data_IF_012934734981
#
_entry.id   IF_012934734981
#
_cell.length_a   1.000
_cell.length_b   1.000
_cell.length_c   1.000
_cell.angle_alpha   90.00
_cell.angle_beta   90.00
_cell.angle_gamma   90.00
#
_symmetry.space_group_name_H-M   'P 1'
#
loop_
_entity.id
_entity.type
_entity.pdbx_description
1 polymer ?
#
# COMPACT_ATOMS: atom_id res chain seq x y z
N UNK A 1 12.85 -7.27 42.18
CA UNK A 1 13.00 -8.18 41.38
C UNK A 1 11.54 -9.07 40.59
N UNK A 2 11.28 -8.28 39.53
CA UNK A 2 9.84 -9.41 39.21
C UNK A 2 9.69 -8.96 37.76
N UNK A 3 10.33 -9.82 37.32
CA UNK A 3 10.32 -9.28 35.72
C UNK A 3 10.47 -10.56 34.77
N UNK A 4 9.34 -11.41 35.09
CA UNK A 4 9.16 -12.60 34.53
C UNK A 4 7.45 -12.82 34.24
N UNK A 5 7.04 -11.24 33.43
CA UNK A 5 5.66 -11.80 33.00
C UNK A 5 5.60 -12.24 31.48
N UNK A 6 6.08 -13.59 31.66
CA UNK A 6 6.34 -14.57 30.66
C UNK A 6 6.70 -13.62 29.13
N UNK A 7 7.89 -13.85 28.56
CA UNK A 7 8.82 -14.33 27.49
C UNK A 7 7.62 -14.63 26.26
N UNK A 8 7.22 -15.73 26.29
CA UNK A 8 5.99 -16.00 25.89
C UNK A 8 4.59 -15.34 25.43
N UNK A 9 3.89 -14.77 26.60
CA UNK A 9 2.90 -14.38 26.33
C UNK A 9 3.82 -12.68 25.67
N UNK A 10 4.53 -12.16 25.66
CA UNK A 10 5.04 -10.71 25.49
C UNK A 10 5.02 -11.23 23.42
N UNK A 11 5.60 -12.41 23.23
CA UNK A 11 5.94 -12.29 21.44
C UNK A 11 4.23 -12.75 21.24
N UNK A 12 4.00 -13.15 21.79
CA UNK A 12 2.01 -13.35 21.43
C UNK A 12 1.77 -12.01 21.35
N UNK A 13 1.61 -11.15 22.05
CA UNK A 13 1.18 -9.78 21.99
C UNK A 13 1.82 -9.24 20.88
N UNK A 14 2.86 -9.18 20.68
CA UNK A 14 3.67 -8.74 19.58
C UNK A 14 3.37 -8.99 18.39
N UNK A 15 3.09 -10.56 18.03
CA UNK A 15 2.58 -11.45 16.98
C UNK A 15 1.03 -10.55 16.68
N UNK A 16 0.43 -10.54 17.33
CA UNK A 16 -0.84 -10.05 17.38
C UNK A 16 -1.07 -8.26 17.25
N UNK A 17 0.05 -7.74 17.56
CA UNK A 17 -0.07 -6.17 17.32
C UNK A 17 0.81 -6.31 15.95
N UNK A 18 1.78 -6.49 15.34
CA UNK A 18 2.29 -6.88 14.00
C UNK A 18 1.76 -7.18 13.59
N UNK A 19 0.53 -7.74 13.52
CA UNK A 19 -0.24 -8.46 12.29
C UNK A 19 -1.47 -7.29 12.07
N UNK A 20 -2.20 -6.78 13.18
CA UNK A 20 -3.30 -5.25 13.06
C UNK A 20 -2.34 -4.37 12.27
N UNK A 21 -1.28 -3.97 12.51
CA UNK A 21 -0.62 -2.53 12.16
C UNK A 21 -0.65 -1.59 13.00
N UNK A 22 -1.52 -1.71 14.31
CA UNK A 22 -1.68 -0.32 15.15
C UNK A 22 -0.78 0.28 15.98
N UNK A 23 0.66 -0.23 15.61
CA UNK A 23 1.92 0.53 16.21
C UNK A 23 2.52 0.07 17.03
N UNK A 24 1.37 -0.95 17.95
CA UNK A 24 1.84 -1.39 19.29
C UNK A 24 2.59 -2.13 19.44
N UNK A 25 3.41 -3.14 18.17
CA UNK A 25 4.38 -3.45 18.56
C UNK A 25 5.57 -2.88 17.91
N UNK A 26 5.32 -1.92 17.75
CA UNK A 26 6.74 -0.76 17.83
C UNK A 26 7.12 -0.39 19.35
N UNK A 27 6.08 -0.08 19.95
CA UNK A 27 6.25 0.23 21.25
C UNK A 27 6.62 -0.95 22.41
N UNK A 28 6.13 -2.33 22.22
CA UNK A 28 6.58 -3.29 22.97
C UNK A 28 7.78 -3.55 22.90
N UNK A 29 8.23 -3.32 21.50
CA UNK A 29 9.98 -3.29 20.99
C UNK A 29 10.81 -2.34 21.51
N UNK A 30 10.02 -0.53 21.47
CA UNK A 30 11.01 -0.03 22.64
C UNK A 30 10.80 -0.35 24.09
N UNK A 31 10.36 -0.66 24.23
CA UNK A 31 9.86 -0.86 26.01
C UNK A 31 10.60 -2.48 26.02
N UNK A 32 11.15 -3.37 25.52
CA UNK A 32 11.36 -4.63 25.74
C UNK A 32 12.27 -4.46 24.60
N UNK A 33 13.58 -3.95 24.95
CA UNK A 33 14.35 -3.72 23.60
C UNK A 33 15.60 -5.18 23.67
N UNK A 34 15.65 -5.91 25.02
CA UNK A 34 16.55 -6.77 25.09
C UNK A 34 15.63 -8.82 24.50
N UNK A 35 13.80 -7.87 23.73
CA UNK A 35 13.49 -9.46 23.45
C UNK A 35 13.77 -9.89 21.95
N UNK A 36 14.29 -11.16 21.82
CA UNK A 36 14.24 -10.99 20.41
C UNK A 36 12.40 -11.52 20.03
N UNK A 37 12.26 -10.31 19.28
CA UNK A 37 11.14 -10.70 17.93
C UNK A 37 11.12 -11.30 16.37
N UNK A 38 12.83 -11.34 15.97
CA UNK A 38 13.13 -11.54 15.00
C UNK A 38 11.78 -12.37 14.26
N UNK A 39 11.46 -13.86 14.75
CA UNK A 39 10.78 -14.74 14.08
C UNK A 39 9.57 -13.52 13.85
N UNK A 40 8.56 -12.77 14.61
CA UNK A 40 7.08 -12.47 14.58
C UNK A 40 7.64 -11.31 13.16
N UNK A 41 9.05 -10.49 13.32
CA UNK A 41 8.85 -9.26 12.08
C UNK A 41 9.36 -10.12 11.09
N UNK A 42 10.02 -11.31 10.93
CA UNK A 42 10.40 -11.82 9.48
C UNK A 42 9.22 -12.42 8.75
N UNK A 43 8.17 -12.96 10.22
CA UNK A 43 7.27 -13.68 9.01
C UNK A 43 6.25 -12.40 8.51
N UNK A 44 5.83 -10.85 9.17
CA UNK A 44 5.25 -10.46 8.78
C UNK A 44 5.99 -9.69 7.63
N UNK A 45 7.34 -9.61 7.31
CA UNK A 45 7.86 -8.97 6.15
C UNK A 45 7.74 -10.11 4.97
N UNK A 46 7.53 -11.46 5.20
CA UNK A 46 7.59 -12.57 4.07
C UNK A 46 6.11 -12.64 4.06
N UNK A 47 4.89 -12.84 4.26
CA UNK A 47 3.78 -12.94 4.42
C UNK A 47 2.70 -11.72 3.99
N UNK A 48 3.42 -10.42 4.03
CA UNK A 48 2.35 -9.43 3.97
C UNK A 48 1.06 -9.71 4.49
N UNK A 49 1.02 -9.04 5.88
CA UNK A 49 -0.27 -9.33 6.73
C UNK A 49 -1.32 -8.29 6.53
N UNK A 50 -1.30 -7.75 5.62
CA UNK A 50 -2.87 -6.92 5.34
C UNK A 50 -4.07 -7.45 4.85
N UNK A 51 -4.90 -7.16 5.12
CA UNK A 51 -6.35 -7.95 5.02
C UNK A 51 -6.65 -7.65 3.74
N UNK A 52 -6.40 -6.50 3.25
CA UNK A 52 -6.26 -5.75 1.77
C UNK A 52 -5.59 -4.63 1.56
N UNK A 53 -4.14 -5.63 1.31
CA UNK A 53 -3.43 -4.61 0.63
C UNK A 53 -3.57 -3.52 -0.67
N UNK A 54 -4.69 -3.75 -1.24
CA UNK A 54 -4.82 -2.88 -2.25
C UNK A 54 -6.18 -1.19 -1.03
N UNK A 55 -6.30 -1.88 -0.62
CA UNK A 55 -6.80 -1.00 0.55
C UNK A 55 -6.28 -0.23 1.25
N UNK A 56 -5.96 -1.07 1.98
CA UNK A 56 -4.69 -0.42 3.26
C UNK A 56 -3.48 -0.03 3.18
N UNK A 57 -2.83 -0.40 1.73
CA UNK A 57 -1.80 0.00 1.35
C UNK A 57 -0.49 -0.71 1.32
N UNK A 58 0.89 0.37 1.68
CA UNK A 58 2.16 -0.23 1.91
C UNK A 58 2.73 -0.19 3.50
N UNK A 59 3.00 -1.44 3.80
CA UNK A 59 3.19 -1.35 5.38
C UNK A 59 4.92 -1.56 5.28
N UNK A 60 5.62 -1.47 4.16
CA UNK A 60 7.13 -1.48 4.24
C UNK A 60 7.64 -0.74 5.35
N UNK A 61 7.33 1.22 5.25
CA UNK A 61 7.98 1.62 6.21
C UNK A 61 7.77 1.23 8.10
N UNK A 62 6.29 1.12 8.35
CA UNK A 62 6.58 0.15 9.60
C UNK A 62 7.45 -0.89 9.48
N UNK A 63 7.20 -1.90 8.75
CA UNK A 63 8.15 -2.85 8.77
C UNK A 63 9.74 -3.07 8.76
N UNK A 64 10.05 -1.52 8.01
CA UNK A 64 11.58 -1.34 8.13
C UNK A 64 11.50 -0.71 9.47
N UNK A 65 11.00 0.35 9.66
CA UNK A 65 11.66 0.14 10.91
C UNK A 65 11.62 -0.34 12.28
N UNK A 66 10.60 -1.38 12.26
CA UNK A 66 10.78 -2.71 13.27
C UNK A 66 11.87 -3.44 13.13
N UNK A 67 12.12 -3.55 11.65
CA UNK A 67 13.84 -4.02 11.15
C UNK A 67 14.81 -3.49 11.85
N UNK A 68 15.16 -2.17 11.21
CA UNK A 68 15.78 -1.55 11.90
C UNK A 68 16.27 -1.56 13.27
N UNK A 69 15.34 -1.85 14.15
CA UNK A 69 15.48 -1.60 15.60
C UNK A 69 15.81 -3.44 15.98
N UNK A 70 15.89 -3.87 15.25
CA UNK A 70 15.86 -5.43 15.53
C UNK A 70 17.44 -6.01 15.77
N UNK A 71 17.85 -6.56 16.75
CA UNK A 71 18.78 -7.09 17.22
C UNK A 71 19.88 -8.33 16.19
N UNK A 72 18.38 -9.03 15.72
CA UNK A 72 19.25 -9.50 14.09
C UNK A 72 18.47 -8.93 12.62
N UNK A 73 18.51 -7.83 12.21
CA UNK A 73 18.71 -6.85 11.02
C UNK A 73 18.88 -7.69 10.27
N UNK A 74 20.52 -7.81 10.39
CA UNK A 74 20.80 -8.65 9.26
C UNK A 74 20.48 -9.69 8.35
N UNK A 75 19.97 -10.77 9.70
CA UNK A 75 19.53 -11.94 9.01
C UNK A 75 17.71 -11.65 8.88
N UNK A 76 16.91 -10.73 8.93
CA UNK A 76 16.35 -10.48 8.80
C UNK A 76 16.20 -10.26 6.99
N UNK A 77 16.94 -9.31 6.73
CA UNK A 77 17.09 -8.42 5.86
C UNK A 77 17.83 -9.36 4.23
N UNK A 78 18.65 -10.05 4.78
CA UNK A 78 18.94 -10.92 4.10
C UNK A 78 18.02 -12.44 3.93
N UNK A 79 17.00 -12.74 4.72
CA UNK A 79 15.79 -13.66 4.57
C UNK A 79 14.85 -12.83 3.29
N UNK A 80 14.98 -11.39 3.22
CA UNK A 80 13.91 -10.70 2.52
C UNK A 80 14.72 -10.62 1.47
N UNK A 81 15.51 -10.71 0.86
CA UNK A 81 16.55 -10.60 -0.44
C UNK A 81 16.58 -11.69 -0.83
N UNK A 82 16.62 -13.24 -0.47
CA UNK A 82 16.23 -14.03 -0.65
C UNK A 82 15.34 -14.70 -1.05
N UNK A 83 13.74 -14.60 -0.28
CA UNK A 83 12.63 -14.52 -0.80
C UNK A 83 12.19 -13.68 -2.12
N UNK A 84 12.93 -12.62 -2.24
CA UNK A 84 12.55 -11.50 -3.45
C UNK A 84 12.77 -12.13 -4.82
N UNK A 85 14.15 -13.01 -4.22
CA UNK A 85 14.60 -13.42 -5.70
C UNK A 85 13.41 -14.54 -6.19
N UNK A 86 13.30 -15.58 -5.32
CA UNK A 86 12.32 -16.60 -5.26
C UNK A 86 10.69 -16.88 -5.59
N UNK A 87 10.09 -15.30 -5.18
CA UNK A 87 8.56 -15.14 -4.91
C UNK A 87 7.85 -15.08 -6.52
N UNK A 88 7.01 -16.54 -6.43
CA UNK A 88 6.50 -16.10 -7.83
C UNK A 88 5.13 -16.74 -7.72
N UNK A 89 4.45 -16.37 -6.90
CA UNK A 89 2.77 -16.66 -6.42
C UNK A 89 2.29 -15.54 -5.70
N UNK A 90 2.48 -14.94 -5.08
CA UNK A 90 2.22 -13.92 -4.43
C UNK A 90 2.32 -12.50 -4.69
N UNK A 91 1.80 -11.60 -5.31
CA UNK A 91 1.54 -10.16 -5.90
C UNK A 91 2.09 -9.28 -4.24
N UNK A 92 1.27 -9.55 -3.53
CA UNK A 92 1.28 -8.59 -2.49
C UNK A 92 2.45 -9.05 -1.48
N UNK A 93 3.07 -9.94 -1.09
CA UNK A 93 4.36 -10.25 -0.61
C UNK A 93 5.03 -9.56 -1.75
N UNK A 94 5.51 -9.88 -3.31
CA UNK A 94 6.33 -9.36 -3.91
C UNK A 94 6.48 -8.04 -4.07
N UNK A 95 5.21 -7.56 -3.97
CA UNK A 95 5.42 -5.86 -3.65
C UNK A 95 6.21 -5.23 -2.45
N UNK A 96 5.65 -6.11 -0.94
CA UNK A 96 6.11 -5.27 -0.11
C UNK A 96 7.67 -6.20 -0.30
N UNK A 97 8.18 -7.16 -0.59
CA UNK A 97 9.69 -7.36 -0.57
C UNK A 97 10.38 -6.23 -1.36
N UNK A 98 10.09 -6.07 -2.69
CA UNK A 98 10.50 -4.48 -3.48
C UNK A 98 10.61 -3.18 -2.62
N UNK A 99 9.57 -2.67 -2.12
CA UNK A 99 9.63 -1.67 -1.13
C UNK A 99 10.53 -2.04 -0.16
N UNK A 100 10.53 -2.75 0.67
CA UNK A 100 11.22 -3.26 1.81
C UNK A 100 12.59 -3.52 1.18
N UNK A 101 13.49 -4.05 0.41
CA UNK A 101 14.83 -3.69 -0.58
C UNK A 101 15.11 -2.05 -1.15
N UNK A 102 13.76 -1.95 -1.45
CA UNK A 102 14.61 -0.35 -1.74
C UNK A 102 14.39 0.59 -0.48
N UNK A 103 13.90 0.48 0.75
CA UNK A 103 14.31 1.18 1.52
C UNK A 103 15.62 0.99 2.09
N UNK A 104 15.77 -0.48 2.38
CA UNK A 104 17.70 -1.09 2.77
C UNK A 104 18.42 -0.19 1.73
N UNK A 105 17.98 0.14 0.44
CA UNK A 105 19.21 0.56 -0.35
C UNK A 105 18.93 2.21 -0.36
N UNK A 106 18.03 2.60 -0.25
CA UNK A 106 18.21 4.39 0.30
C UNK A 106 19.11 4.22 1.92
N UNK A 107 18.72 3.31 2.84
CA UNK A 107 19.83 3.79 4.14
C UNK A 107 20.91 2.56 4.04
N UNK A 108 21.86 2.36 2.27
CA UNK A 108 23.15 2.35 2.74
C UNK A 108 23.32 0.70 2.16
N UNK A 109 22.09 -0.18 2.12
CA UNK A 109 22.47 -1.30 1.71
C UNK A 109 22.46 -1.45 -0.30
N UNK A 110 23.61 -1.44 -0.84
CA UNK A 110 23.86 -1.46 -2.25
C UNK A 110 23.31 -3.19 -2.68
N UNK A 111 23.53 -4.37 -1.86
CA UNK A 111 23.01 -5.19 -1.98
C UNK A 111 21.42 -5.64 -2.34
N UNK A 112 20.50 -4.58 -1.54
CA UNK A 112 19.23 -4.55 -1.71
C UNK A 112 19.20 -3.77 -3.40
N UNK A 113 19.60 -2.82 -3.03
CA UNK A 113 19.98 -2.23 -4.64
C UNK A 113 19.61 -2.65 -6.05
N UNK A 114 20.69 -3.84 -5.86
CA UNK A 114 20.94 -4.87 -6.95
C UNK A 114 20.45 -5.84 -6.90
N UNK A 115 20.01 -5.79 -5.75
CA UNK A 115 18.42 -7.35 -5.79
C UNK A 115 16.87 -6.81 -6.62
N UNK A 116 16.68 -5.60 -6.41
CA UNK A 116 15.43 -4.98 -6.75
C UNK A 116 15.73 -4.66 -8.68
N UNK A 117 16.85 -4.16 -9.11
CA UNK A 117 17.01 -4.01 -10.35
C UNK A 117 17.43 -5.28 -10.88
N UNK A 118 17.77 -6.48 -10.30
CA UNK A 118 17.50 -8.04 -10.95
C UNK A 118 16.80 -8.39 -10.38
N UNK A 119 15.70 -8.71 -10.07
CA UNK A 119 14.15 -8.73 -9.79
C UNK A 119 13.29 -8.50 -10.82
N UNK A 120 13.74 -6.93 -11.11
CA UNK A 120 12.59 -6.48 -11.75
C UNK A 120 12.30 -7.15 -13.25
N UNK A 121 11.29 -7.27 -13.52
CA UNK A 121 11.28 -7.72 -14.47
C UNK A 121 11.73 -9.11 -15.19
N UNK A 122 12.07 -9.78 -13.77
CA UNK A 122 12.28 -11.43 -14.43
C UNK A 122 11.19 -12.15 -13.32
N UNK A 123 11.07 -13.44 -13.70
CA UNK A 123 9.70 -13.92 -12.62
C UNK A 123 8.61 -13.52 -12.57
N UNK A 124 8.02 -12.93 -13.56
CA UNK A 124 6.75 -11.79 -13.77
C UNK A 124 5.40 -12.84 -13.00
N UNK A 125 4.98 -12.84 -12.37
CA UNK A 125 3.72 -13.03 -11.71
C UNK A 125 2.59 -12.70 -12.91
N UNK A 126 1.68 -13.03 -13.87
CA UNK A 126 1.20 -12.81 -14.90
C UNK A 126 0.14 -11.76 -13.95
N UNK A 127 -0.40 -11.02 -14.90
CA UNK A 127 -1.24 -9.79 -14.38
C UNK A 127 -1.08 -8.90 -12.92
N UNK A 128 0.87 -9.04 -12.80
CA UNK A 128 1.96 -8.23 -11.84
C UNK A 128 2.77 -7.49 -11.76
N UNK A 129 2.81 -7.67 -13.33
CA UNK A 129 4.17 -6.47 -14.40
C UNK A 129 4.38 -5.02 -13.44
N UNK A 130 3.50 -4.63 -12.69
CA UNK A 130 3.61 -3.42 -11.64
C UNK A 130 4.32 -3.65 -10.83
N UNK A 131 4.92 -4.66 -10.01
CA UNK A 131 5.35 -5.07 -9.05
C UNK A 131 6.77 -4.58 -8.64
N UNK A 132 7.14 -3.58 -7.95
CA UNK A 132 8.84 -3.06 -7.92
C UNK A 132 8.88 -1.23 -8.71
N UNK A 133 8.06 -1.28 -9.40
CA UNK A 133 8.15 -0.11 -9.86
C UNK A 133 7.67 1.32 -9.19
N UNK A 134 7.17 1.18 -7.99
CA UNK A 134 7.47 2.22 -6.36
C UNK A 134 8.68 1.89 -6.21
N UNK A 135 9.30 0.89 -6.12
CA UNK A 135 10.53 0.47 -5.27
C UNK A 135 11.73 1.55 -6.50
N UNK A 136 11.54 1.05 -7.39
CA UNK A 136 12.79 1.66 -8.75
C UNK A 136 12.79 3.47 -8.43
N UNK A 137 11.11 4.49 -8.55
CA UNK A 137 10.81 5.41 -7.94
C UNK A 137 11.40 5.93 -6.45
N UNK A 138 11.60 5.26 -5.91
CA UNK A 138 12.02 5.31 -4.04
C UNK A 138 13.77 5.26 -4.18
N UNK A 139 13.74 4.77 -5.09
CA UNK A 139 15.61 4.67 -5.50
C UNK A 139 16.06 5.78 -6.40
N UNK A 140 15.51 6.03 -6.96
CA UNK A 140 16.12 7.07 -8.62
C UNK A 140 15.16 7.89 -8.89
N UNK A 141 14.22 8.22 -8.01
CA UNK A 141 12.72 9.16 -8.14
C UNK A 141 12.61 9.31 -9.88
N UNK A 142 12.41 10.75 -10.32
CA UNK A 142 12.48 10.80 -11.90
C UNK A 142 13.24 9.85 -12.92
N UNK A 143 14.32 9.43 -12.21
CA UNK A 143 15.15 8.79 -13.58
C UNK A 143 14.22 7.39 -13.49
N UNK A 144 13.70 6.85 -12.09
CA UNK A 144 13.57 5.65 -12.06
C UNK A 144 12.06 5.50 -12.59
N UNK A 145 11.43 6.95 -12.78
CA UNK A 145 10.24 6.55 -13.90
C UNK A 145 10.51 6.77 -15.30
N UNK A 146 11.48 7.22 -15.44
CA UNK A 146 11.65 7.27 -17.28
C UNK A 146 11.83 5.84 -17.44
N UNK A 147 12.93 5.06 -16.56
CA UNK A 147 13.52 3.97 -16.25
C UNK A 147 12.25 2.93 -17.15
N UNK A 148 11.25 3.12 -15.95
CA UNK A 148 10.33 2.29 -16.29
C UNK A 148 9.06 2.94 -17.27
N UNK A 149 8.95 3.61 -17.88
CA UNK A 149 8.33 4.07 -18.75
C UNK A 149 8.69 3.69 -19.93
N UNK A 150 10.07 3.29 -20.02
CA UNK A 150 10.97 3.10 -21.47
C UNK A 150 10.96 1.15 -21.52
N UNK A 151 10.49 0.70 -20.13
CA UNK A 151 10.74 -0.83 -20.35
C UNK A 151 9.25 -1.21 -20.54
N UNK A 152 8.22 -0.51 -20.40
CA UNK A 152 6.61 -0.73 -20.35
C UNK A 152 6.72 -0.29 -21.75
N UNK A 153 7.23 0.57 -22.81
CA UNK A 153 6.92 1.01 -23.78
C UNK A 153 7.57 0.23 -24.68
N UNK A 154 8.80 -0.59 -24.44
CA UNK A 154 9.27 -1.87 -25.41
C UNK A 154 8.19 -3.18 -24.85
N UNK A 155 7.87 -3.37 -24.22
CA UNK A 155 6.55 -4.46 -23.89
C UNK A 155 5.15 -4.13 -24.81
N UNK A 156 4.84 -2.60 -24.96
CA UNK A 156 3.20 -2.17 -25.72
C UNK A 156 3.97 -2.37 -26.98
N UNK A 157 5.32 -2.52 -27.74
CA UNK A 157 5.69 -2.33 -28.76
C UNK A 157 5.60 -4.21 -29.54
N UNK A 158 6.09 -4.68 -28.61
CA UNK A 158 6.09 -6.00 -28.73
C UNK A 158 4.86 -6.96 -28.39
N UNK A 159 3.64 -6.44 -27.68
CA UNK A 159 2.73 -7.61 -27.53
C UNK A 159 1.20 -6.51 -27.45
N UNK A 160 0.71 -6.77 -28.90
CA UNK A 160 -0.60 -5.78 -29.11
C UNK A 160 -1.63 -5.84 -27.88
N UNK A 161 -1.15 -6.93 -27.23
CA UNK A 161 -2.50 -6.77 -25.94
C UNK A 161 -2.04 -6.38 -24.70
N UNK A 162 -0.64 -5.65 -24.42
CA UNK A 162 -0.25 -5.24 -23.63
C UNK A 162 -1.09 -3.39 -23.19
N UNK A 163 -1.32 -3.35 -22.12
CA UNK A 163 -2.12 -2.32 -21.56
C UNK A 163 -1.28 -1.67 -20.65
N UNK A 164 -1.72 -0.35 -20.81
CA UNK A 164 -1.12 0.79 -19.77
C UNK A 164 -1.81 2.04 -19.47
N UNK A 165 -2.42 2.34 -17.99
CA UNK A 165 -3.34 3.36 -17.69
C UNK A 165 -2.59 4.96 -17.20
N UNK A 166 -1.43 4.20 -16.76
CA UNK A 166 -0.53 5.70 -16.35
C UNK A 166 -0.69 5.72 -14.95
N UNK A 167 -0.90 4.47 -14.10
CA UNK A 167 -1.56 4.71 -13.13
C UNK A 167 0.06 4.61 -12.00
N UNK A 168 1.17 4.22 -12.32
CA UNK A 168 2.46 5.14 -11.88
C UNK A 168 2.71 6.68 -12.23
N UNK A 169 2.61 6.99 -13.13
CA UNK A 169 2.77 7.69 -13.35
C UNK A 169 1.77 8.77 -12.30
N UNK A 170 0.71 9.04 -12.36
CA UNK A 170 -0.41 9.36 -11.30
C UNK A 170 -0.26 9.58 -9.91
N UNK A 171 0.87 7.95 -9.93
CA UNK A 171 1.03 8.05 -8.70
C UNK A 171 2.30 8.69 -8.08
N UNK A 172 3.75 8.87 -9.28
CA UNK A 172 4.62 9.90 -8.98
C UNK A 172 3.87 11.48 -9.35
N UNK A 173 3.40 11.56 -9.80
CA UNK A 173 2.70 13.36 -9.59
C UNK A 173 1.90 13.63 -8.44
N UNK A 174 1.43 12.41 -7.57
CA UNK A 174 0.91 12.70 -6.62
C UNK A 174 1.74 12.78 -5.18
N UNK A 175 2.91 12.37 -5.10
CA UNK A 175 4.13 11.76 -4.49
C UNK A 175 4.67 13.38 -4.46
N UNK A 176 5.26 13.87 -5.72
CA UNK A 176 6.02 15.15 -6.40
C UNK A 176 4.69 16.13 -7.15
N UNK A 177 4.10 16.85 -6.26
CA UNK A 177 3.08 17.99 -6.79
C UNK A 177 3.90 19.20 -7.50
N UNK A 178 5.21 19.38 -6.70
CA UNK A 178 5.68 20.16 -7.64
C UNK A 178 6.61 20.16 -8.83
N UNK A 179 6.28 18.54 -9.70
CA UNK A 179 7.29 18.24 -11.17
C UNK A 179 5.97 18.29 -11.81
N UNK A 180 5.82 18.77 -13.31
CA UNK A 180 5.21 18.09 -14.07
C UNK A 180 5.29 17.30 -14.71
N UNK A 181 5.04 15.89 -14.23
CA UNK A 181 5.24 14.55 -14.48
C UNK A 181 5.16 14.09 -15.84
N UNK A 182 3.66 14.63 -16.40
CA UNK A 182 3.72 14.30 -17.70
C UNK A 182 4.17 15.13 -18.95
N UNK A 183 4.58 16.53 -18.00
CA UNK A 183 5.61 17.38 -19.31
C UNK A 183 7.16 17.10 -19.40
N UNK A 184 7.12 15.70 -18.20
CA UNK A 184 8.64 15.13 -18.47
C UNK A 184 9.26 14.17 -19.14
N UNK A 185 7.74 13.18 -18.90
CA UNK A 185 7.37 11.98 -20.00
C UNK A 185 7.07 12.77 -21.34
N UNK A 186 6.60 13.30 -21.80
CA UNK A 186 6.61 14.24 -23.07
C UNK A 186 8.01 14.71 -24.34
N UNK A 187 8.49 15.26 -22.80
CA UNK A 187 10.16 15.16 -23.02
C UNK A 187 10.97 14.50 -23.48
N UNK A 188 10.77 13.27 -22.85
CA UNK A 188 11.62 11.92 -22.73
C UNK A 188 11.30 11.08 -24.10
N UNK A 189 10.04 11.17 -24.52
CA UNK A 189 9.07 10.82 -25.16
C UNK A 189 9.42 11.21 -26.61
N UNK A 190 9.95 13.05 -26.59
CA UNK A 190 10.72 12.93 -28.31
C UNK A 190 12.46 12.74 -28.66
N UNK A 191 12.73 11.97 -27.91
CA UNK A 191 14.29 11.14 -28.07
C UNK A 191 14.10 9.65 -27.81
N UNK A 192 12.99 9.33 -27.63
CA UNK A 192 12.85 7.94 -26.79
C UNK A 192 11.60 7.21 -27.53
N UNK A 193 11.95 6.33 -28.54
CA UNK A 193 10.59 5.99 -29.20
C UNK A 193 9.61 4.66 -28.26
N UNK A 194 10.26 4.51 -27.29
CA UNK A 194 9.56 3.25 -26.08
C UNK A 194 8.97 4.07 -25.04
N UNK A 195 9.52 5.24 -25.10
CA UNK A 195 8.86 6.14 -24.05
C UNK A 195 7.56 7.11 -24.94
N UNK A 196 8.15 7.46 -25.92
CA UNK A 196 6.75 7.57 -26.69
C UNK A 196 5.48 6.52 -26.53
N UNK A 197 5.93 5.29 -27.01
CA UNK A 197 4.79 4.90 -26.75
C UNK A 197 4.30 4.49 -25.69
N UNK A 198 4.83 4.20 -24.62
CA UNK A 198 4.43 4.28 -23.63
C UNK A 198 3.09 5.80 -23.39
N UNK A 199 3.39 6.86 -23.46
CA UNK A 199 3.17 8.39 -23.33
C UNK A 199 1.95 7.86 -24.30
N UNK A 200 1.98 7.51 -25.36
CA UNK A 200 0.61 7.63 -26.67
C UNK A 200 -0.30 6.81 -25.93
N UNK A 201 -0.01 5.56 -24.99
CA UNK A 201 -0.72 4.45 -24.42
C UNK A 201 -1.36 5.06 -23.82
N UNK A 202 -1.03 5.98 -22.47
CA UNK A 202 -1.67 6.23 -21.70
C UNK A 202 -2.53 7.01 -21.24
N UNK A 203 -2.38 8.43 -22.77
CA UNK A 203 -3.39 9.53 -23.22
C UNK A 203 -4.07 8.76 -23.93
N UNK A 204 -4.34 7.44 -24.48
CA UNK A 204 -5.53 6.95 -25.62
C UNK A 204 -6.12 6.43 -24.50
N UNK A 205 -5.72 5.75 -23.54
CA UNK A 205 -6.10 5.36 -22.63
C UNK A 205 -7.12 6.19 -21.39
N UNK A 206 -6.97 7.02 -21.11
CA UNK A 206 -7.51 8.42 -20.73
C UNK A 206 -8.34 8.75 -20.96
N UNK A 207 -8.22 9.31 -22.76
CA UNK A 207 -9.32 9.66 -23.43
C UNK A 207 -10.47 9.04 -23.24
N UNK A 208 -10.57 7.11 -23.63
CA UNK A 208 -11.52 6.36 -23.18
C UNK A 208 -12.08 6.24 -22.24
N UNK A 209 -11.23 6.00 -20.70
CA UNK A 209 -11.81 6.11 -19.62
C UNK A 209 -13.08 7.37 -19.27
N UNK A 210 -12.24 8.91 -19.64
CA UNK A 210 -13.40 9.97 -20.11
C UNK A 210 -14.34 9.85 -20.41
N UNK A 211 -14.26 9.62 -21.81
CA UNK A 211 -15.87 9.37 -22.47
C UNK A 211 -17.07 8.33 -21.61
N UNK A 212 -16.55 7.50 -20.50
CA UNK A 212 -17.58 6.71 -20.16
C UNK A 212 -17.97 7.14 -18.35
N UNK A 213 -17.35 8.42 -18.19
CA UNK A 213 -17.42 9.07 -16.81
C UNK A 213 -19.08 9.39 -17.42
N UNK A 214 -20.48 9.49 -17.11
CA UNK A 214 -21.69 9.84 -16.94
C UNK A 214 -21.66 11.12 -15.85
N UNK A 215 -22.41 12.24 -15.87
CA UNK A 215 -22.59 13.25 -14.75
C UNK A 215 -23.16 12.01 -14.24
N UNK A 216 -22.19 12.09 -12.66
CA UNK A 216 -22.82 12.11 -11.23
C UNK A 216 -23.07 12.73 -10.08
N UNK A 217 -24.68 12.34 -9.61
CA UNK A 217 -24.70 13.47 -8.46
C UNK A 217 -23.77 13.31 -7.33
N UNK A 218 -24.03 13.94 -6.64
CA UNK A 218 -23.52 14.73 -4.99
C UNK A 218 -24.05 13.38 -4.18
N UNK A 219 -22.83 12.91 -3.40
CA UNK A 219 -22.72 11.80 -2.52
C UNK A 219 -23.25 12.52 -0.90
N UNK A 220 -24.99 13.03 -0.19
CA UNK A 220 -25.53 13.67 0.98
C UNK A 220 -25.33 12.54 1.59
N UNK A 221 -25.80 13.08 3.24
CA UNK A 221 -25.65 11.81 4.31
C UNK A 221 -26.97 10.64 3.76
N UNK A 222 -28.19 11.37 2.84
CA UNK A 222 -29.32 10.03 2.94
C UNK A 222 -28.77 8.83 1.48
N UNK A 223 -28.04 9.44 0.82
CA UNK A 223 -27.86 8.75 -0.54
C UNK A 223 -26.68 7.55 0.02
N UNK A 224 -25.74 7.60 1.44
CA UNK A 224 -24.44 6.77 2.10
C UNK A 224 -25.19 6.22 2.79
N UNK A 225 -26.51 6.62 3.62
CA UNK A 225 -26.75 6.30 4.87
C UNK A 225 -27.64 5.08 3.88
N UNK A 226 -28.72 5.20 3.56
CA UNK A 226 -29.53 4.69 2.48
C UNK A 226 -28.55 3.24 1.97
N UNK A 227 -27.74 3.29 1.41
CA UNK A 227 -26.96 2.41 0.90
C UNK A 227 -26.36 1.50 1.27
N UNK A 228 -25.66 1.64 2.56
CA UNK A 228 -25.23 1.64 3.71
C UNK A 228 -26.16 0.11 4.65
N UNK A 229 -27.54 0.66 4.49
CA UNK A 229 -28.68 0.02 4.82
C UNK A 229 -29.11 -1.24 4.15
N UNK A 230 -29.26 -0.81 2.65
CA UNK A 230 -29.11 -1.97 1.89
C UNK A 230 -28.37 -2.66 1.42
N UNK A 231 -26.98 -2.86 2.36
CA UNK A 231 -26.13 -3.37 2.00
C UNK A 231 -25.09 -3.16 0.76
N UNK A 232 -25.15 -2.02 0.14
CA UNK A 232 -24.62 -1.39 -0.58
C UNK A 232 -23.49 -1.11 -0.84
N UNK A 233 -22.89 -0.79 -1.76
CA UNK A 233 -21.33 0.12 -1.83
C UNK A 233 -21.62 0.75 -2.73
N UNK A 234 -21.74 2.67 -2.94
CA UNK A 234 -22.21 2.81 -3.79
C UNK A 234 -21.23 4.57 -3.64
N UNK A 235 -20.56 4.52 -3.40
CA UNK A 235 -19.81 5.84 -3.02
C UNK A 235 -18.14 5.10 -3.06
N UNK A 236 -17.35 5.34 -4.06
CA UNK A 236 -16.25 4.93 -4.54
C UNK A 236 -15.54 5.65 -3.59
N UNK A 237 -14.12 5.51 -2.94
CA UNK A 237 -13.15 5.98 -2.18
C UNK A 237 -13.11 7.17 -2.34
N UNK A 238 -12.55 7.31 -3.83
CA UNK A 238 -11.72 8.82 -3.67
C UNK A 238 -12.69 9.78 -3.64
N UNK A 239 -14.17 9.73 -3.85
CA UNK A 239 -15.33 10.78 -3.88
C UNK A 239 -15.52 10.93 -2.08
N UNK A 240 -15.76 9.86 -0.74
CA UNK A 240 -15.61 10.24 0.23
C UNK A 240 -15.24 12.05 0.99
N UNK A 241 -14.00 12.56 0.25
CA UNK A 241 -13.90 14.07 0.35
C UNK A 241 -14.59 15.02 -0.02
N UNK A 242 -15.63 14.17 -1.27
CA UNK A 242 -16.58 15.43 -1.28
C UNK A 242 -17.92 15.37 -0.42
N UNK A 243 -18.16 14.36 0.60
CA UNK A 243 -19.02 14.24 1.80
C UNK A 243 -18.89 15.68 2.38
N UNK A 244 -19.79 16.17 2.88
CA UNK A 244 -19.93 17.59 3.48
C UNK A 244 -19.31 16.96 5.16
N UNK A 245 -19.21 17.97 5.84
CA UNK A 245 -18.68 17.32 7.40
C UNK A 245 -19.50 17.50 8.36
N UNK A 246 -21.15 18.08 7.97
CA UNK A 246 -22.38 17.85 8.65
C UNK A 246 -22.72 16.31 8.37
N UNK A 247 -22.69 16.14 7.41
CA UNK A 247 -22.44 14.46 6.77
C UNK A 247 -22.22 13.49 7.40
N UNK A 248 -20.93 13.81 7.00
CA UNK A 248 -19.89 13.16 7.69
C UNK A 248 -19.91 12.57 9.57
N UNK A 249 -20.51 13.80 10.43
CA UNK A 249 -21.20 13.71 11.79
C UNK A 249 -21.90 12.85 11.53
N UNK A 250 -23.75 12.83 11.02
CA UNK A 250 -24.06 12.17 10.87
C UNK A 250 -24.06 10.29 10.49
N UNK A 251 -23.31 10.32 9.40
CA UNK A 251 -22.64 9.21 9.60
C UNK A 251 -22.15 8.26 10.51
N UNK A 252 -21.00 8.93 11.34
CA UNK A 252 -20.35 8.74 12.73
C UNK A 252 -21.27 8.12 13.81
N UNK A 253 -22.10 9.53 13.77
CA UNK A 253 -23.19 8.67 14.83
C UNK A 253 -24.00 7.24 14.36
N UNK A 254 -24.53 7.21 12.84
CA UNK A 254 -25.15 6.49 12.67
C UNK A 254 -24.12 4.79 13.39
N UNK A 255 -22.66 5.24 12.93
CA UNK A 255 -21.74 3.97 12.79
C UNK A 255 -21.54 3.71 14.38
N UNK A 256 -21.66 4.42 15.40
CA UNK A 256 -21.44 4.27 16.66
C UNK A 256 -22.35 3.73 17.51
N UNK A 257 -23.82 3.69 16.91
CA UNK A 257 -24.86 2.91 17.06
C UNK A 257 -25.29 1.36 16.34
N UNK A 258 -24.38 1.22 15.18
CA UNK A 258 -24.21 -0.02 14.59
C UNK A 258 -23.61 -1.23 15.21
N UNK A 259 -24.58 -1.93 14.96
CA UNK A 259 -23.91 -3.38 16.00
C UNK A 259 -24.24 -4.53 14.82
N UNK A 260 -24.26 -4.33 13.44
CA UNK A 260 -24.11 -5.23 12.67
C UNK A 260 -22.64 -5.18 11.45
N UNK A 261 -21.64 -6.28 12.08
CA UNK A 261 -19.83 -5.93 11.26
C UNK A 261 -20.01 -5.53 10.06
N UNK A 262 -21.10 -6.25 8.96
CA UNK A 262 -20.49 -5.78 7.43
C UNK A 262 -21.11 -4.12 7.43
N UNK A 263 -22.20 -3.68 8.26
CA UNK A 263 -22.55 -2.15 7.74
C UNK A 263 -21.68 -1.69 8.27
N UNK A 264 -21.28 -1.74 10.00
CA UNK A 264 -19.57 -1.41 10.53
C UNK A 264 -18.42 -1.07 9.44
N UNK A 265 -18.17 -2.30 9.10
CA UNK A 265 -17.14 -1.88 8.09
C UNK A 265 -17.19 -0.96 6.98
N UNK A 266 -18.47 -1.08 6.24
CA UNK A 266 -18.79 0.19 5.31
C UNK A 266 -19.06 1.17 6.21
N UNK A 267 -19.35 2.03 7.41
CA UNK A 267 -18.77 3.03 7.64
C UNK A 267 -18.00 3.41 7.88
N UNK A 268 -16.81 2.49 8.46
CA UNK A 268 -15.48 2.40 8.86
C UNK A 268 -14.79 3.12 7.28
N UNK A 269 -14.73 2.53 6.42
CA UNK A 269 -14.58 3.01 5.22
C UNK A 269 -14.97 4.49 4.40
N UNK A 270 -15.46 4.87 4.55
CA UNK A 270 -15.45 6.37 5.00
C UNK A 270 -14.30 7.05 5.73
N UNK A 271 -14.62 6.74 7.31
CA UNK A 271 -13.19 7.18 7.78
C UNK A 271 -11.72 6.70 7.45
N UNK A 272 -11.54 5.78 6.41
CA UNK A 272 -10.44 5.41 5.41
C UNK A 272 -9.89 6.95 4.76
N UNK A 273 -10.41 8.01 4.22
CA UNK A 273 -10.54 9.28 3.67
C UNK A 273 -10.72 10.29 3.79
N UNK A 274 -11.64 10.26 5.60
CA UNK A 274 -11.74 11.40 5.99
C UNK A 274 -11.63 11.62 7.58
N UNK A 275 -11.47 12.50 8.26
CA UNK A 275 -11.24 12.27 9.32
C UNK A 275 -12.23 11.82 10.41
N UNK A 276 -12.18 10.87 11.39
CA UNK A 276 -13.48 10.41 12.07
C UNK A 276 -13.76 11.36 13.11
N UNK A 277 -15.26 12.14 13.19
CA UNK A 277 -14.70 13.04 13.80
C UNK A 277 -15.44 12.87 15.27
N UNK A 278 -15.01 11.80 16.11
CA UNK A 278 -14.91 11.70 17.38
C UNK A 278 -13.79 10.88 17.61
N UNK A 279 -13.62 10.65 18.88
CA UNK A 279 -12.51 9.90 19.61
C UNK A 279 -12.26 8.23 18.82
N UNK A 280 -10.91 8.43 18.87
CA UNK A 280 -10.21 7.25 17.80
C UNK A 280 -10.46 6.01 19.34
N UNK A 281 -10.48 6.49 20.30
CA UNK A 281 -10.58 4.92 21.19
C UNK A 281 -11.86 3.74 20.78
N UNK A 282 -12.68 4.12 20.33
CA UNK A 282 -13.64 3.44 20.04
C UNK A 282 -13.13 2.77 18.94
N UNK A 283 -12.51 3.21 17.76
CA UNK A 283 -12.30 2.81 16.88
C UNK A 283 -11.12 1.29 17.27
N UNK A 284 -10.07 1.85 17.73
CA UNK A 284 -9.43 1.23 18.44
C UNK A 284 -9.68 0.24 19.43
N UNK A 285 -10.69 0.24 19.75
CA UNK A 285 -11.32 -0.72 21.12
C UNK A 285 -11.71 -1.56 20.18
N UNK A 286 -12.83 -1.47 19.03
CA UNK A 286 -13.37 -2.36 18.08
C UNK A 286 -12.01 -3.04 17.39
N UNK A 287 -10.76 -2.66 16.83
CA UNK A 287 -9.75 -3.26 16.30
C UNK A 287 -9.26 -4.17 17.65
N UNK A 288 -9.38 -4.37 18.25
CA UNK A 288 -9.02 -5.38 19.50
C UNK A 288 -9.69 -6.45 20.20
N UNK A 289 -10.98 -6.26 19.25
CA UNK A 289 -12.26 -6.72 20.01
C UNK A 289 -11.96 -8.26 18.85
N UNK A 290 -12.16 -9.44 19.39
CA UNK A 290 -11.91 -11.01 19.37
C UNK A 290 -12.88 -10.71 18.00
N UNK A 291 -12.61 -11.78 16.60
CA UNK A 291 -13.98 -12.14 15.92
C UNK A 291 -14.45 -13.04 17.04
N UNK A 292 -15.88 -12.86 17.16
CA UNK A 292 -16.68 -13.80 17.37
C UNK A 292 -17.42 -14.49 15.81
N UNK A 293 -17.59 -15.18 15.59
CA UNK A 293 -18.20 -16.01 14.50
C UNK A 293 -19.55 -16.15 15.05
#
# INVERSE_FOLDING_TARGET
MKVYKDCCCLKKQFKSSIMRGTGEAYLLMKHHGEVDFTREIKYAALSACAYDPQCEGDRSNYLFQLICQSIQKGKIIDAILDKLEIEKSDTWVLEQLFQLAALFAKNGNETAKKAVYKRLHKNIIAGSEWCGERAVITLDGLQGLKYIAESKGKLLQNNPDAWEDGSIVNFFQSEYPSIDVYGEIKKAAENNPFVKSYADAIQENKKLRMKKKGDQSAFDYKFVSENIRMNRCSVPESRFKEISIADIKKLADDFLIETDRLKQEKYLRIFAKVPFPYDYEYILNLSKSKYRN
#
